data_IF_492809818719
#
_entry.id   IF_492809818719
#
_cell.length_a   1.000
_cell.length_b   1.000
_cell.length_c   1.000
_cell.angle_alpha   90.00
_cell.angle_beta   90.00
_cell.angle_gamma   90.00
#
_symmetry.space_group_name_H-M   'P 1'
#
loop_
_entity.id
_entity.type
_entity.pdbx_description
1 polymer ?
2 non-polymer ?
3 water ?
#
# COMPACT_ATOMS: atom_id res chain seq x y z
N UNK A 20 7.66 45.41 19.82
CA UNK A 20 8.80 44.47 19.99
C UNK A 20 8.31 43.08 20.41
N UNK A 21 7.23 43.05 21.18
CA UNK A 21 6.66 41.79 21.64
C UNK A 21 5.98 41.03 20.50
N UNK A 22 5.03 41.68 19.84
CA UNK A 22 4.31 41.05 18.74
C UNK A 22 5.20 40.99 17.50
N UNK A 23 6.25 41.80 17.49
CA UNK A 23 7.18 41.84 16.37
C UNK A 23 7.83 40.47 16.17
N UNK A 24 8.35 39.90 17.25
CA UNK A 24 8.98 38.59 17.18
C UNK A 24 7.96 37.52 16.83
N UNK A 25 6.81 37.55 17.50
CA UNK A 25 5.75 36.58 17.24
C UNK A 25 5.36 36.59 15.77
N UNK A 26 5.41 37.77 15.16
CA UNK A 26 5.06 37.92 13.76
C UNK A 26 6.15 37.31 12.88
N UNK A 27 7.40 37.64 13.19
CA UNK A 27 8.54 37.12 12.43
C UNK A 27 8.66 35.61 12.57
N UNK A 28 8.38 35.10 13.77
CA UNK A 28 8.46 33.66 14.02
C UNK A 28 7.30 32.92 13.37
N UNK A 29 6.14 33.57 13.32
CA UNK A 29 4.97 32.95 12.70
C UNK A 29 5.22 32.82 11.21
N UNK A 30 5.72 33.89 10.60
CA UNK A 30 6.02 33.90 9.18
C UNK A 30 7.14 32.90 8.95
N UNK A 31 8.05 32.82 9.91
CA UNK A 31 9.18 31.91 9.85
C UNK A 31 8.66 30.48 9.78
N UNK A 32 7.67 30.19 10.62
CA UNK A 32 7.07 28.86 10.66
C UNK A 32 6.39 28.56 9.33
N UNK A 33 5.75 29.57 8.75
CA UNK A 33 5.06 29.39 7.47
C UNK A 33 6.01 29.04 6.34
N UNK A 34 7.20 29.63 6.34
CA UNK A 34 8.17 29.34 5.29
C UNK A 34 8.63 27.89 5.40
N UNK A 35 8.78 27.41 6.64
CA UNK A 35 9.19 26.02 6.85
C UNK A 35 8.09 25.09 6.37
N UNK A 36 6.84 25.45 6.63
CA UNK A 36 5.71 24.64 6.17
C UNK A 36 5.76 24.52 4.66
N UNK A 37 6.01 25.65 3.99
CA UNK A 37 6.07 25.67 2.54
C UNK A 37 7.22 24.82 1.99
N UNK A 38 8.38 24.89 2.65
CA UNK A 38 9.54 24.11 2.21
C UNK A 38 9.24 22.62 2.31
N UNK A 39 8.65 22.21 3.44
CA UNK A 39 8.33 20.81 3.66
C UNK A 39 7.30 20.31 2.65
N UNK A 40 6.33 21.15 2.31
CA UNK A 40 5.33 20.76 1.33
C UNK A 40 5.99 20.43 0.00
N UNK A 41 6.99 21.23 -0.39
CA UNK A 41 7.70 20.99 -1.65
C UNK A 41 8.52 19.70 -1.54
N UNK A 42 9.18 19.52 -0.41
CA UNK A 42 9.98 18.32 -0.19
C UNK A 42 9.11 17.09 -0.38
N UNK A 43 7.92 17.11 0.21
CA UNK A 43 7.00 15.98 0.08
C UNK A 43 6.56 15.78 -1.38
N UNK A 44 6.28 16.87 -2.09
CA UNK A 44 5.87 16.76 -3.49
C UNK A 44 6.98 16.17 -4.34
N UNK A 45 8.18 16.70 -4.19
CA UNK A 45 9.32 16.21 -4.96
C UNK A 45 9.61 14.74 -4.64
N UNK A 46 9.51 14.38 -3.36
CA UNK A 46 9.75 12.99 -2.96
C UNK A 46 8.76 12.06 -3.65
N UNK A 47 7.48 12.42 -3.62
CA UNK A 47 6.44 11.61 -4.25
C UNK A 47 6.74 11.43 -5.73
N UNK A 48 7.12 12.53 -6.38
CA UNK A 48 7.47 12.52 -7.80
C UNK A 48 8.61 11.54 -8.04
N UNK A 49 9.66 11.65 -7.22
CA UNK A 49 10.81 10.77 -7.35
C UNK A 49 10.44 9.32 -7.07
N UNK A 50 9.41 9.11 -6.25
CA UNK A 50 8.96 7.75 -5.94
C UNK A 50 8.05 7.20 -7.05
N UNK A 51 7.89 7.98 -8.12
CA UNK A 51 7.08 7.54 -9.24
C UNK A 51 5.59 7.83 -9.21
N UNK A 52 5.14 8.73 -8.34
CA UNK A 52 3.73 9.06 -8.26
C UNK A 52 3.26 9.73 -9.55
N UNK A 53 2.24 9.15 -10.18
CA UNK A 53 1.69 9.70 -11.41
C UNK A 53 0.67 10.78 -11.05
N UNK A 54 0.63 11.84 -11.85
CA UNK A 54 -0.28 12.95 -11.59
C UNK A 54 -1.70 12.52 -11.25
N UNK A 55 -2.18 12.96 -10.09
CA UNK A 55 -3.52 12.64 -9.65
C UNK A 55 -3.83 11.18 -9.39
N UNK A 56 -2.81 10.36 -9.19
CA UNK A 56 -3.02 8.93 -8.93
C UNK A 56 -2.28 8.42 -7.70
N UNK A 57 -2.82 7.37 -7.09
CA UNK A 57 -2.20 6.78 -5.92
C UNK A 57 -0.88 6.18 -6.38
N UNK A 58 0.09 6.07 -5.46
CA UNK A 58 1.37 5.49 -5.84
C UNK A 58 1.80 4.42 -4.85
N UNK A 59 2.69 3.55 -5.31
CA UNK A 59 3.17 2.43 -4.51
C UNK A 59 4.66 2.54 -4.25
N UNK A 60 5.07 2.13 -3.05
CA UNK A 60 6.47 2.19 -2.66
C UNK A 60 6.85 0.93 -1.88
N UNK A 61 8.08 0.47 -2.06
CA UNK A 61 8.57 -0.70 -1.34
C UNK A 61 10.01 -0.50 -0.92
N UNK A 62 10.42 -1.21 0.13
CA UNK A 62 11.79 -1.16 0.61
C UNK A 62 12.41 -2.52 0.26
N UNK A 63 11.65 -3.30 -0.51
CA UNK A 63 12.07 -4.62 -0.97
C UNK A 63 12.27 -5.66 0.12
N UNK A 64 11.78 -5.38 1.32
CA UNK A 64 11.90 -6.32 2.42
C UNK A 64 10.74 -7.32 2.44
N UNK A 65 11.05 -8.58 2.73
CA UNK A 65 10.04 -9.62 2.79
C UNK A 65 9.73 -9.89 4.26
N UNK A 66 8.44 -9.95 4.60
CA UNK A 66 8.02 -10.14 5.98
C UNK A 66 6.58 -10.65 6.05
N UNK A 67 6.15 -11.16 7.22
CA UNK A 67 4.79 -11.66 7.40
C UNK A 67 3.78 -10.52 7.20
N UNK A 68 2.55 -10.86 6.83
CA UNK A 68 1.52 -9.85 6.58
C UNK A 68 1.29 -8.87 7.73
N UNK A 69 1.28 -9.37 8.96
CA UNK A 69 1.05 -8.51 10.11
C UNK A 69 2.09 -7.39 10.16
N UNK A 70 3.33 -7.71 9.81
CA UNK A 70 4.40 -6.72 9.82
C UNK A 70 4.24 -5.71 8.68
N UNK A 71 3.77 -6.18 7.52
CA UNK A 71 3.56 -5.29 6.39
C UNK A 71 2.49 -4.27 6.79
N UNK A 72 1.41 -4.75 7.39
CA UNK A 72 0.34 -3.85 7.81
C UNK A 72 0.83 -2.80 8.79
N UNK A 73 1.60 -3.24 9.79
CA UNK A 73 2.13 -2.32 10.79
C UNK A 73 3.05 -1.28 10.16
N UNK A 74 3.90 -1.72 9.24
CA UNK A 74 4.83 -0.81 8.58
C UNK A 74 4.13 0.21 7.70
N UNK A 75 3.18 -0.22 6.87
CA UNK A 75 2.48 0.74 6.03
C UNK A 75 1.66 1.70 6.89
N UNK A 76 1.17 1.21 8.02
CA UNK A 76 0.40 2.05 8.94
C UNK A 76 1.31 3.11 9.56
N UNK A 77 2.53 2.72 9.90
CA UNK A 77 3.49 3.64 10.48
C UNK A 77 3.87 4.74 9.48
N UNK A 78 3.83 4.40 8.20
CA UNK A 78 4.16 5.36 7.14
C UNK A 78 2.92 6.15 6.72
N UNK A 79 1.82 5.91 7.42
CA UNK A 79 0.55 6.58 7.16
C UNK A 79 0.01 6.33 5.75
N UNK A 80 0.22 5.11 5.28
CA UNK A 80 -0.29 4.69 3.99
C UNK A 80 -1.08 3.44 4.35
N UNK A 81 -1.12 2.46 3.46
CA UNK A 81 -1.80 1.20 3.75
C UNK A 81 -1.23 0.15 2.80
N UNK A 82 -1.51 -1.12 3.06
CA UNK A 82 -0.98 -2.17 2.20
C UNK A 82 -1.56 -2.01 0.79
N UNK A 83 -0.69 -2.10 -0.21
CA UNK A 83 -1.08 -1.94 -1.61
C UNK A 83 -2.23 -2.83 -2.04
N UNK A 84 -3.19 -2.25 -2.75
CA UNK A 84 -4.36 -2.99 -3.22
C UNK A 84 -4.72 -2.51 -4.62
N UNK A 85 -4.61 -3.38 -5.63
CA UNK A 85 -4.96 -2.97 -6.99
C UNK A 85 -6.48 -2.91 -7.14
N UNK A 86 -7.00 -1.83 -7.72
CA UNK A 86 -8.44 -1.73 -7.93
C UNK A 86 -8.81 -1.70 -9.41
N UNK A 87 -7.80 -1.88 -10.26
CA UNK A 87 -7.98 -1.93 -11.70
C UNK A 87 -6.69 -2.46 -12.31
N UNK A 88 -6.74 -2.80 -13.59
CA UNK A 88 -5.59 -3.34 -14.30
C UNK A 88 -4.35 -2.45 -14.22
N UNK A 89 -4.56 -1.14 -14.35
CA UNK A 89 -3.45 -0.18 -14.30
C UNK A 89 -2.68 -0.31 -13.00
N UNK A 90 -3.40 -0.26 -11.89
CA UNK A 90 -2.79 -0.36 -10.57
C UNK A 90 -2.16 -1.73 -10.33
N UNK A 91 -2.76 -2.77 -10.89
CA UNK A 91 -2.23 -4.11 -10.71
C UNK A 91 -0.84 -4.17 -11.34
N UNK A 92 -0.71 -3.58 -12.53
CA UNK A 92 0.56 -3.54 -13.25
C UNK A 92 1.56 -2.68 -12.50
N UNK A 93 1.10 -1.53 -12.01
CA UNK A 93 1.95 -0.60 -11.28
C UNK A 93 2.59 -1.25 -10.05
N UNK A 94 1.77 -1.95 -9.26
CA UNK A 94 2.27 -2.62 -8.06
C UNK A 94 3.27 -3.70 -8.46
N UNK A 95 2.91 -4.44 -9.50
CA UNK A 95 3.75 -5.51 -10.02
C UNK A 95 5.14 -4.99 -10.36
N UNK A 96 5.18 -3.88 -11.09
CA UNK A 96 6.45 -3.26 -11.50
C UNK A 96 7.29 -2.77 -10.32
N UNK A 97 6.63 -2.33 -9.26
CA UNK A 97 7.34 -1.85 -8.07
C UNK A 97 7.88 -3.00 -7.22
N UNK A 98 7.05 -4.02 -7.02
CA UNK A 98 7.43 -5.17 -6.20
C UNK A 98 8.55 -6.00 -6.82
N UNK A 99 8.42 -6.32 -8.10
CA UNK A 99 9.42 -7.11 -8.82
C UNK A 99 9.45 -8.57 -8.36
N UNK A 100 8.73 -8.86 -7.28
CA UNK A 100 8.67 -10.21 -6.74
C UNK A 100 7.33 -10.38 -6.02
N UNK A 101 7.06 -11.57 -5.49
CA UNK A 101 5.79 -11.81 -4.80
C UNK A 101 5.60 -10.82 -3.65
N UNK A 102 4.43 -10.19 -3.60
CA UNK A 102 4.14 -9.22 -2.56
C UNK A 102 2.71 -9.34 -2.03
N UNK A 103 2.53 -9.04 -0.75
CA UNK A 103 1.20 -9.08 -0.14
C UNK A 103 0.34 -7.92 -0.64
N UNK A 104 -0.95 -8.18 -0.77
CA UNK A 104 -1.91 -7.15 -1.18
C UNK A 104 -2.79 -6.89 0.04
N UNK A 105 -3.42 -5.72 0.07
CA UNK A 105 -4.26 -5.36 1.20
C UNK A 105 -5.64 -6.00 1.19
N UNK A 106 -5.69 -7.33 1.06
CA UNK A 106 -6.96 -8.04 1.07
C UNK A 106 -6.79 -9.40 1.72
N UNK A 107 -7.81 -9.86 2.45
CA UNK A 107 -7.74 -11.15 3.11
C UNK A 107 -9.13 -11.77 3.18
N UNK A 108 -9.19 -13.05 3.50
CA UNK A 108 -10.48 -13.73 3.66
C UNK A 108 -10.41 -14.41 5.03
N UNK A 109 -9.72 -13.73 5.94
CA UNK A 109 -9.53 -14.18 7.32
C UNK A 109 -10.87 -14.37 8.03
N UNK A 110 -11.79 -13.43 7.82
CA UNK A 110 -13.09 -13.48 8.47
C UNK A 110 -14.08 -14.46 7.83
N UNK A 111 -14.34 -14.29 6.54
CA UNK A 111 -15.26 -15.15 5.82
C UNK A 111 -14.52 -15.87 4.69
N UNK A 112 -14.23 -17.15 4.90
CA UNK A 112 -13.50 -17.94 3.92
C UNK A 112 -14.10 -17.85 2.52
N UNK A 113 -13.23 -17.63 1.54
CA UNK A 113 -13.68 -17.54 0.16
C UNK A 113 -14.28 -16.20 -0.24
N UNK A 114 -14.43 -15.29 0.72
CA UNK A 114 -15.01 -13.98 0.44
C UNK A 114 -13.99 -12.93 0.85
N UNK A 115 -13.07 -12.60 -0.05
CA UNK A 115 -12.05 -11.62 0.28
C UNK A 115 -12.57 -10.19 0.45
N UNK A 116 -11.99 -9.49 1.42
CA UNK A 116 -12.36 -8.12 1.76
C UNK A 116 -11.10 -7.25 1.82
N UNK A 117 -11.23 -5.97 1.53
CA UNK A 117 -10.08 -5.07 1.63
C UNK A 117 -9.81 -4.92 3.13
N UNK A 118 -8.55 -4.76 3.52
CA UNK A 118 -8.26 -4.61 4.94
C UNK A 118 -8.96 -3.36 5.46
N UNK A 119 -9.20 -2.40 4.57
CA UNK A 119 -9.89 -1.17 4.94
C UNK A 119 -11.40 -1.34 4.77
N UNK A 120 -11.83 -2.58 4.50
CA UNK A 120 -13.25 -2.87 4.37
C UNK A 120 -13.89 -2.96 2.99
N UNK A 121 -14.84 -3.89 2.86
CA UNK A 121 -15.56 -4.06 1.60
C UNK A 121 -15.18 -5.23 0.71
N UNK A 122 -16.14 -5.67 -0.10
CA UNK A 122 -15.94 -6.76 -1.04
C UNK A 122 -15.15 -6.26 -2.25
N UNK A 123 -14.37 -7.15 -2.86
CA UNK A 123 -13.55 -6.80 -4.02
C UNK A 123 -14.35 -6.26 -5.20
N UNK A 124 -13.82 -5.23 -5.85
CA UNK A 124 -14.47 -4.64 -7.02
C UNK A 124 -13.62 -4.99 -8.24
N UNK A 125 -12.45 -5.54 -7.97
CA UNK A 125 -11.51 -5.96 -9.01
C UNK A 125 -10.63 -7.07 -8.45
N UNK A 126 -10.29 -8.04 -9.30
CA UNK A 126 -9.44 -9.15 -8.89
C UNK A 126 -8.72 -9.71 -10.10
N UNK A 127 -7.67 -10.48 -9.85
CA UNK A 127 -6.90 -11.09 -10.92
C UNK A 127 -6.35 -12.44 -10.45
N UNK A 128 -7.26 -13.28 -9.96
CA UNK A 128 -6.93 -14.61 -9.44
C UNK A 128 -6.39 -15.54 -10.52
N UNK A 129 -5.61 -16.54 -10.10
CA UNK A 129 -5.06 -17.52 -11.04
C UNK A 129 -6.23 -18.25 -11.66
N UNK A 130 -7.29 -18.42 -10.87
CA UNK A 130 -8.50 -19.09 -11.32
C UNK A 130 -9.71 -18.29 -10.87
N UNK A 131 -10.33 -18.73 -9.77
CA UNK A 131 -11.50 -18.06 -9.21
C UNK A 131 -11.16 -17.62 -7.79
N UNK A 132 -12.05 -16.85 -7.16
CA UNK A 132 -11.82 -16.41 -5.79
C UNK A 132 -11.70 -17.69 -4.97
N UNK A 133 -10.49 -17.97 -4.46
CA UNK A 133 -10.13 -19.15 -3.67
C UNK A 133 -10.70 -19.41 -2.28
N UNK A 134 -11.31 -20.58 -2.15
CA UNK A 134 -11.84 -21.05 -0.87
C UNK A 134 -10.83 -22.16 -0.58
N UNK A 135 -10.12 -22.06 0.55
CA UNK A 135 -9.11 -23.06 0.87
C UNK A 135 -9.63 -24.29 1.59
N UNK A 136 -10.93 -24.30 1.87
CA UNK A 136 -11.57 -25.43 2.53
C UNK A 136 -10.90 -25.90 3.83
N UNK A 137 -10.33 -24.96 4.58
CA UNK A 137 -9.73 -25.33 5.85
C UNK A 137 -8.22 -25.26 6.02
N UNK A 138 -7.47 -25.09 4.94
CA UNK A 138 -6.01 -25.02 5.05
C UNK A 138 -5.51 -23.67 5.57
N UNK A 139 -6.42 -22.72 5.72
CA UNK A 139 -6.05 -21.43 6.26
C UNK A 139 -5.22 -20.42 5.48
N UNK A 140 -5.19 -20.50 4.15
CA UNK A 140 -4.46 -19.49 3.39
C UNK A 140 -5.41 -18.31 3.27
N UNK A 141 -5.22 -17.30 4.12
CA UNK A 141 -6.12 -16.16 4.14
C UNK A 141 -5.58 -14.82 3.63
N UNK A 142 -4.33 -14.79 3.19
CA UNK A 142 -3.78 -13.57 2.63
C UNK A 142 -3.63 -13.72 1.12
N UNK A 143 -3.19 -12.65 0.46
CA UNK A 143 -3.06 -12.68 -0.99
C UNK A 143 -1.75 -12.06 -1.46
N UNK A 144 -1.09 -12.73 -2.39
CA UNK A 144 0.15 -12.22 -2.95
C UNK A 144 -0.01 -12.07 -4.45
N UNK A 145 0.62 -11.05 -5.02
CA UNK A 145 0.59 -10.85 -6.45
C UNK A 145 1.97 -11.34 -6.90
N UNK A 146 2.00 -12.21 -7.89
CA UNK A 146 3.26 -12.76 -8.37
C UNK A 146 3.82 -12.02 -9.57
N UNK A 147 5.05 -12.35 -9.93
CA UNK A 147 5.75 -11.73 -11.05
C UNK A 147 4.91 -11.52 -12.31
N UNK A 148 3.97 -12.42 -12.57
CA UNK A 148 3.13 -12.31 -13.76
C UNK A 148 1.85 -11.51 -13.55
N UNK A 149 1.69 -10.94 -12.35
CA UNK A 149 0.51 -10.14 -12.06
C UNK A 149 -0.68 -10.88 -11.49
N UNK A 150 -0.66 -12.21 -11.54
CA UNK A 150 -1.76 -13.00 -11.02
C UNK A 150 -1.77 -13.06 -9.50
N UNK A 151 -2.96 -13.28 -8.94
CA UNK A 151 -3.15 -13.36 -7.49
C UNK A 151 -3.36 -14.79 -7.03
N UNK A 152 -2.90 -15.10 -5.83
CA UNK A 152 -3.10 -16.43 -5.26
C UNK A 152 -3.20 -16.28 -3.75
N UNK A 153 -4.05 -17.07 -3.11
CA UNK A 153 -4.15 -16.98 -1.66
C UNK A 153 -2.92 -17.66 -1.07
N UNK A 154 -2.49 -17.20 0.10
CA UNK A 154 -1.30 -17.77 0.72
C UNK A 154 -1.39 -17.52 2.22
N UNK A 155 -0.52 -18.18 2.98
CA UNK A 155 -0.51 -18.00 4.42
C UNK A 155 -0.04 -16.60 4.82
N UNK A 156 -0.81 -15.95 5.69
CA UNK A 156 -0.45 -14.62 6.18
C UNK A 156 0.85 -14.67 6.97
N UNK A 157 1.25 -15.87 7.38
CA UNK A 157 2.48 -16.04 8.15
C UNK A 157 3.72 -16.12 7.28
N UNK A 158 3.53 -16.37 5.99
CA UNK A 158 4.66 -16.45 5.07
C UNK A 158 5.25 -15.05 4.91
N UNK A 159 6.51 -14.98 4.51
CA UNK A 159 7.15 -13.68 4.31
C UNK A 159 7.19 -13.30 2.84
N UNK A 160 6.55 -12.18 2.52
CA UNK A 160 6.51 -11.68 1.16
C UNK A 160 6.84 -10.19 1.15
N UNK A 161 7.10 -9.64 -0.03
CA UNK A 161 7.48 -8.24 -0.15
C UNK A 161 6.45 -7.23 0.32
N UNK A 162 6.92 -6.27 1.11
CA UNK A 162 6.07 -5.22 1.65
C UNK A 162 5.95 -4.06 0.67
N UNK A 163 4.73 -3.80 0.21
CA UNK A 163 4.48 -2.70 -0.71
C UNK A 163 3.35 -1.86 -0.12
N UNK A 164 3.62 -0.57 0.10
CA UNK A 164 2.62 0.32 0.66
C UNK A 164 2.08 1.26 -0.41
N UNK A 165 0.83 1.69 -0.24
CA UNK A 165 0.25 2.62 -1.19
C UNK A 165 -0.11 3.91 -0.47
N UNK A 166 -0.08 5.00 -1.22
CA UNK A 166 -0.39 6.33 -0.70
C UNK A 166 -1.43 6.93 -1.66
N UNK A 167 -2.35 7.76 -1.14
CA UNK A 167 -3.43 8.41 -1.88
C UNK A 167 -3.07 9.24 -3.10
N UNK A 168 -4.03 9.38 -4.01
CA UNK A 168 -3.82 10.16 -5.22
C UNK A 168 -3.71 11.63 -4.83
X LIG B 1 -8.70 -18.51 2.89
#
# INVERSE_FOLDING_TARGET
AIEVSQGPKGQKGDRGDSRAIEVKLANMEAEINTLKSKLELTNKLHAFSMGKKSGKKFFVTNHERMPFSKVKALCSELRGTVAIPRNAEENKAIQEVAKTSAFLGITDEVTEGQFMYVTGGRLTYSNWKKDEPNDHGSGEDCVTIVDNGLWNDISCQASHTAVCEFPA
HO HO
#
